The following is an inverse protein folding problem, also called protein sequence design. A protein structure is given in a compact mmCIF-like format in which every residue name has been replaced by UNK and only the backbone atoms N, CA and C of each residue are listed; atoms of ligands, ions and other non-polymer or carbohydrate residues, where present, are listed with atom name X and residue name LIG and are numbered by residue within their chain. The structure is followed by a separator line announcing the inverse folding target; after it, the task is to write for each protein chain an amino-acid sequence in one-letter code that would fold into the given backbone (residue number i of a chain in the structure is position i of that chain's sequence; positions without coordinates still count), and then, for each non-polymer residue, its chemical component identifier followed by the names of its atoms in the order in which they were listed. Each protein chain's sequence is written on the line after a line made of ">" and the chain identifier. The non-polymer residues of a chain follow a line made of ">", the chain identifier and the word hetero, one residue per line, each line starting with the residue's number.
data_IF_342620889308
#
_entry.id   IF_342620889308
#
_cell.length_a   1.000
_cell.length_b   1.000
_cell.length_c   1.000
_cell.angle_alpha   90.00
_cell.angle_beta   90.00
_cell.angle_gamma   90.00
#
_symmetry.space_group_name_H-M   'P 1'
#
loop_
_entity.id
_entity.type
_entity.pdbx_description
1 polymer ?
#
# COMPACT_ATOMS: atom_id res chain seq x y z
N UNK A 1 -6.50 -13.97 -40.90
CA UNK A 1 -6.66 -12.66 -40.51
C UNK A 1 -6.47 -13.24 -38.67
N UNK A 2 -5.95 -13.26 -38.13
CA UNK A 2 -6.12 -13.19 -36.33
C UNK A 2 -6.53 -11.52 -35.98
N UNK A 3 -7.35 -11.88 -35.14
CA UNK A 3 -7.95 -10.84 -34.32
C UNK A 3 -6.48 -10.30 -32.98
N UNK A 4 -6.05 -9.84 -32.93
CA UNK A 4 -4.83 -9.58 -31.80
C UNK A 4 -6.13 -8.92 -30.56
N UNK A 5 -5.93 -9.33 -29.79
CA UNK A 5 -6.84 -8.77 -28.65
C UNK A 5 -6.34 -7.14 -28.28
N UNK A 6 -7.15 -6.09 -28.81
CA UNK A 6 -6.64 -4.91 -28.46
C UNK A 6 -5.91 -4.20 -27.24
N UNK A 7 -4.68 -3.95 -26.55
CA UNK A 7 -4.18 -4.50 -24.79
C UNK A 7 -5.30 -2.94 -24.68
N UNK A 8 -6.55 -3.03 -24.78
CA UNK A 8 -7.55 -2.05 -23.88
C UNK A 8 -7.71 -2.22 -22.76
N UNK A 9 -7.42 -1.95 -21.43
CA UNK A 9 -7.63 -1.43 -20.17
C UNK A 9 -8.03 -3.15 -19.39
N UNK A 10 -6.81 -3.09 -19.18
CA UNK A 10 -6.29 -4.03 -17.95
C UNK A 10 -5.77 -2.65 -17.15
N UNK A 11 -6.65 -2.04 -15.73
CA UNK A 11 -6.34 -1.38 -14.64
C UNK A 11 -4.98 -1.72 -14.17
N UNK A 12 -4.31 -0.39 -14.15
CA UNK A 12 -2.59 -0.65 -14.02
C UNK A 12 -3.20 -1.03 -12.54
N UNK A 13 -2.40 -2.32 -12.14
CA UNK A 13 -2.35 -2.72 -10.68
C UNK A 13 -1.41 -2.02 -10.07
N UNK A 14 -1.96 -1.65 -8.26
CA UNK A 14 -0.72 -0.39 -7.28
C UNK A 14 -1.07 -1.05 -6.50
N UNK A 15 0.08 -1.45 -6.11
CA UNK A 15 0.63 -1.98 -4.88
C UNK A 15 0.62 -1.32 -3.55
N UNK A 16 0.07 -1.14 -2.96
CA UNK A 16 0.85 -0.75 -1.58
C UNK A 16 1.39 -1.26 -0.53
N UNK A 17 2.01 -0.93 -0.35
CA UNK A 17 3.39 -2.11 0.31
C UNK A 17 4.15 -0.77 1.51
N UNK A 18 4.70 -1.51 2.96
CA UNK A 18 5.40 -0.41 3.39
C UNK A 18 6.91 -0.12 2.81
N UNK A 19 7.06 0.65 3.19
CA UNK A 19 9.10 0.98 2.09
C UNK A 19 9.85 0.73 3.50
N UNK A 20 10.84 -0.63 2.87
CA UNK A 20 11.54 -1.02 3.40
C UNK A 20 12.61 -0.20 3.18
N UNK A 21 12.60 1.00 2.97
CA UNK A 21 14.15 1.94 2.38
C UNK A 21 15.28 1.73 1.25
N UNK A 22 14.37 1.16 -0.19
CA UNK A 22 15.09 1.42 -1.31
C UNK A 22 14.04 0.21 -2.14
N UNK A 23 13.27 -0.11 -1.94
CA UNK A 23 12.23 -0.38 -3.36
C UNK A 23 10.78 -0.37 -3.01
N UNK A 24 10.10 0.35 -3.96
CA UNK A 24 8.73 0.21 -4.38
C UNK A 24 7.58 1.42 -3.77
N UNK A 25 7.99 2.55 -3.57
CA UNK A 25 6.93 3.80 -4.58
C UNK A 25 5.62 3.99 -4.11
N UNK A 26 5.28 3.45 -2.75
CA UNK A 26 3.90 3.82 -2.51
C UNK A 26 2.94 5.11 -2.57
N UNK A 27 4.32 5.75 -1.68
CA UNK A 27 4.13 7.63 -2.37
C UNK A 27 4.40 7.99 -3.84
N UNK A 28 5.69 7.36 -4.09
CA UNK A 28 6.56 8.09 -5.11
C UNK A 28 5.96 8.43 -6.52
N UNK A 29 4.93 7.11 -6.60
CA UNK A 29 4.20 7.06 -8.01
C UNK A 29 2.72 8.10 -8.51
N UNK A 30 2.10 7.90 -7.32
CA UNK A 30 0.97 8.73 -6.91
C UNK A 30 0.82 9.98 -6.08
N UNK A 31 2.37 10.45 -5.98
CA UNK A 31 2.63 12.07 -5.00
C UNK A 31 1.80 12.80 -5.75
N UNK A 32 1.63 12.98 -6.83
CA UNK A 32 0.92 14.25 -7.79
C UNK A 32 -0.79 14.34 -7.75
N UNK A 33 -0.99 12.87 -8.09
CA UNK A 33 -2.48 12.69 -8.31
C UNK A 33 -3.73 12.64 -6.83
N UNK A 34 -2.96 12.28 -5.75
CA UNK A 34 -3.46 12.20 -4.42
C UNK A 34 -3.72 13.00 -4.09
N UNK A 35 -5.04 13.74 -3.09
CA UNK A 35 -5.11 14.51 -1.99
C UNK A 35 -4.47 14.81 -1.46
N UNK A 36 -3.34 16.31 -0.49
CA UNK A 36 -2.81 16.48 0.42
C UNK A 36 -3.01 15.23 1.39
N UNK A 37 -4.00 15.30 2.10
CA UNK A 37 -4.71 14.61 3.22
C UNK A 37 -4.22 13.27 3.19
N UNK A 38 -4.15 12.87 2.39
CA UNK A 38 -4.02 11.20 1.90
C UNK A 38 -2.40 10.70 1.69
N UNK A 39 -1.63 11.95 0.78
CA UNK A 39 -0.06 11.42 1.30
C UNK A 39 0.14 11.59 2.63
N UNK A 40 -0.33 12.74 3.68
CA UNK A 40 -0.01 12.63 4.88
C UNK A 40 -0.32 10.99 5.62
N UNK A 41 -1.31 10.66 5.21
CA UNK A 41 -1.65 9.81 5.89
C UNK A 41 -1.04 8.12 5.82
N UNK A 42 -0.90 8.31 4.55
CA UNK A 42 0.22 7.15 3.60
C UNK A 42 1.70 7.55 4.31
N UNK A 43 1.98 8.39 4.89
CA UNK A 43 3.83 9.07 5.31
C UNK A 43 3.50 8.27 6.28
N UNK A 44 2.69 8.84 7.45
CA UNK A 44 2.20 8.80 8.83
C UNK A 44 2.00 6.84 8.89
N UNK A 45 1.14 6.08 8.08
CA UNK A 45 0.77 5.17 8.07
C UNK A 45 2.98 4.19 7.88
N UNK A 46 3.35 4.71 6.94
CA UNK A 46 5.00 3.91 6.71
C UNK A 46 5.82 4.15 8.09
N UNK A 47 5.66 5.86 8.49
CA UNK A 47 6.90 6.32 9.77
C UNK A 47 6.04 5.19 10.61
N UNK A 48 5.52 4.61 11.16
CA UNK A 48 4.63 3.64 11.90
C UNK A 48 5.18 2.56 11.68
N UNK A 49 5.44 1.97 10.34
CA UNK A 49 6.43 0.78 10.01
C UNK A 49 7.48 0.89 10.07
N UNK A 50 8.12 2.15 9.86
CA UNK A 50 9.75 2.26 9.78
C UNK A 50 9.98 2.71 11.63
N UNK A 51 8.93 2.97 12.63
CA UNK A 51 9.44 2.94 13.80
C UNK A 51 8.71 2.27 14.75
N UNK A 52 7.71 1.72 14.48
CA UNK A 52 8.00 0.86 15.67
C UNK A 52 7.97 -0.53 15.29
N UNK A 53 8.08 -0.89 13.63
CA UNK A 53 8.62 -2.40 13.35
C UNK A 53 10.53 -2.94 13.22
N UNK A 54 10.91 -1.51 13.43
CA UNK A 54 12.21 -1.38 12.93
C UNK A 54 12.75 -2.54 11.90
N UNK A 55 12.30 -3.33 10.96
CA UNK A 55 12.48 -4.34 10.41
C UNK A 55 13.51 -3.96 9.60
N UNK A 56 14.78 -5.03 10.34
CA UNK A 56 16.42 -4.71 10.41
C UNK A 56 16.38 -5.71 9.17
N UNK A 57 16.03 -6.93 9.32
CA UNK A 57 15.79 -7.96 8.90
C UNK A 57 14.61 -9.04 8.88
N UNK A 58 13.95 -8.92 10.01
CA UNK A 58 12.55 -9.97 9.98
C UNK A 58 11.50 -8.99 10.62
N UNK A 59 10.74 -9.11 10.70
CA UNK A 59 9.32 -8.62 10.82
C UNK A 59 8.64 -8.98 12.33
N UNK A 60 9.26 -8.42 13.00
CA UNK A 60 8.84 -8.80 14.99
C UNK A 60 7.67 -7.63 15.02
N UNK A 61 5.97 -8.17 15.20
CA UNK A 61 5.36 -7.30 15.78
C UNK A 61 5.40 -7.24 17.29
N UNK A 62 5.89 -6.23 18.15
CA UNK A 62 6.01 -6.10 19.41
C UNK A 62 4.67 -6.48 20.35
N UNK A 63 3.72 -6.56 19.48
CA UNK A 63 2.13 -6.79 19.85
C UNK A 63 1.63 -7.45 18.87
N UNK A 64 0.64 -8.46 18.67
CA UNK A 64 -0.29 -8.79 17.76
C UNK A 64 -0.99 -7.77 17.08
N UNK A 65 -1.57 -7.44 18.17
CA UNK A 65 -2.90 -6.33 18.35
C UNK A 65 -2.07 -4.57 17.25
N UNK A 66 -1.07 -4.24 17.45
CA UNK A 66 -0.34 -3.41 16.62
C UNK A 66 -0.23 -4.02 15.06
N UNK A 67 -0.28 -5.07 14.88
CA UNK A 67 0.05 -5.29 13.62
C UNK A 67 -0.93 -5.50 13.29
N UNK A 68 -2.24 -6.27 13.60
CA UNK A 68 -3.41 -6.01 13.13
C UNK A 68 -4.25 -4.40 12.96
N UNK A 69 -3.83 -3.83 14.17
CA UNK A 69 -4.09 -2.48 14.03
C UNK A 69 -4.05 -1.75 12.66
N UNK A 70 -2.12 -1.87 12.26
CA UNK A 70 -1.82 -1.15 11.32
C UNK A 70 -1.86 -1.85 9.96
N UNK A 71 -2.38 -3.17 9.22
CA UNK A 71 -2.79 -3.69 8.76
C UNK A 71 -3.94 -3.00 8.19
N UNK A 72 -5.41 -3.02 9.45
CA UNK A 72 -6.12 -2.49 9.30
C UNK A 72 -6.10 -0.72 8.56
N UNK A 73 -5.49 -0.14 9.11
CA UNK A 73 -4.78 1.05 8.11
C UNK A 73 -4.67 1.32 6.80
N UNK A 74 -3.74 0.16 6.83
CA UNK A 74 -3.27 0.38 5.57
C UNK A 74 -4.00 -0.39 4.49
N UNK A 75 -5.46 -1.20 4.94
CA UNK A 75 -6.51 -1.41 3.85
C UNK A 75 -7.47 -0.15 4.05
N UNK A 76 -7.34 0.73 4.94
CA UNK A 76 -8.49 1.71 4.72
C UNK A 76 -7.86 2.75 3.90
N UNK A 77 -6.44 3.02 3.74
CA UNK A 77 -5.40 3.77 2.53
C UNK A 77 -5.86 3.13 0.89
N UNK A 78 -5.98 1.71 1.14
CA UNK A 78 -6.26 0.95 -0.16
C UNK A 78 -7.50 1.64 -0.40
N UNK A 79 -8.33 1.45 0.23
CA UNK A 79 -9.79 2.11 -0.13
C UNK A 79 -9.68 3.59 -0.59
N UNK A 80 -9.07 4.19 0.10
CA UNK A 80 -9.54 5.83 0.10
C UNK A 80 -8.46 6.09 -1.39
N UNK A 81 -7.37 5.40 -1.50
CA UNK A 81 -6.62 5.64 -2.73
C UNK A 81 -7.57 4.79 -3.97
N UNK A 82 -7.99 3.84 -3.91
CA UNK A 82 -9.05 3.21 -4.86
C UNK A 82 -10.33 4.15 -5.18
N UNK A 83 -10.83 4.73 -3.94
CA UNK A 83 -11.89 6.25 -4.38
C UNK A 83 -11.54 7.29 -5.24
N UNK A 84 -10.48 7.67 -5.38
CA UNK A 84 -9.26 8.81 -6.03
C UNK A 84 -8.83 8.67 -7.24
N UNK A 85 -8.44 7.73 -6.97
CA UNK A 85 -7.64 7.20 -8.35
C UNK A 85 -9.00 6.43 -9.47
N UNK A 86 -10.22 5.92 -8.90
CA UNK A 86 -11.26 6.00 -9.61
C UNK A 86 -10.69 4.32 -10.31
N UNK A 87 -11.73 3.61 -10.77
CA UNK A 87 -11.49 2.40 -11.89
C UNK A 87 -10.69 2.22 -13.01
N UNK A 88 -9.98 3.06 -12.99
CA UNK A 88 -8.99 3.30 -13.83
C UNK A 88 -7.69 2.71 -13.66
N UNK A 89 -7.60 2.47 -11.97
CA UNK A 89 -6.38 1.87 -11.20
C UNK A 89 -6.99 0.89 -10.39
N UNK A 90 -6.23 -0.47 -10.06
CA UNK A 90 -6.41 -1.34 -9.13
C UNK A 90 -5.40 -1.20 -8.34
N UNK A 91 -5.88 -0.75 -6.80
CA UNK A 91 -5.38 -0.88 -5.77
C UNK A 91 -5.49 -1.71 -4.88
N UNK A 92 -4.03 -2.33 -4.38
CA UNK A 92 -4.16 -3.70 -3.51
C UNK A 92 -3.31 -3.62 -2.25
N UNK A 93 -3.89 -4.05 -1.28
CA UNK A 93 -2.56 -3.92 0.09
C UNK A 93 -1.57 -5.08 -0.07
N UNK A 94 -0.39 -5.22 -0.06
CA UNK A 94 0.76 -5.90 -0.46
C UNK A 94 1.10 -6.56 1.01
N UNK A 95 0.64 -5.87 2.45
CA UNK A 95 1.08 -5.83 3.62
C UNK A 95 0.25 -6.83 4.27
N UNK A 96 -0.86 -7.30 3.68
CA UNK A 96 -1.54 -8.70 5.00
C UNK A 96 -0.43 -9.78 4.92
N UNK A 97 0.69 -9.89 4.10
CA UNK A 97 1.59 -11.33 4.24
C UNK A 97 2.14 -10.96 5.14
N UNK A 98 2.34 -10.06 6.14
CA UNK A 98 3.00 -9.61 7.28
C UNK A 98 1.94 -9.44 8.56
N UNK A 99 0.72 -10.04 8.19
CA UNK A 99 -0.31 -10.33 9.66
C UNK A 99 0.87 -11.01 10.34
N UNK A 100 0.73 -10.48 12.18
CA UNK A 100 1.15 -11.71 13.02
C UNK A 100 0.45 -12.84 13.01
N UNK A 101 1.19 -13.79 13.17
CA UNK A 101 0.35 -15.13 13.19
C UNK A 101 -0.22 -15.19 14.86
N UNK A 102 -1.35 -15.58 14.40
CA UNK A 102 -2.41 -15.41 15.60
C UNK A 102 -1.98 -16.90 16.80
#
# INVERSE_FOLDING_TARGET
>A
MPSTPDPGDVPEVLTIMPDWGSSQRVAGVFSPSLSSELRTRIRAWNDEWKFILNPQKTIHWPEPEVGRQWIAEGNALVEAIQAELGSRYRVVGGFADYAPES
#
